data_IF_597793309700
#
_entry.id   IF_597793309700
#
_cell.length_a   1.000
_cell.length_b   1.000
_cell.length_c   1.000
_cell.angle_alpha   90.00
_cell.angle_beta   90.00
_cell.angle_gamma   90.00
#
_symmetry.space_group_name_H-M   'P 1'
#
loop_
_entity.id
_entity.type
_entity.pdbx_description
1 polymer ?
#
# COMPACT_ATOMS: atom_id res chain seq x y z
N UNK A 1 16.56 10.43 -13.06
CA UNK A 1 15.90 10.11 -12.06
C UNK A 1 16.20 10.40 -10.49
N UNK A 2 15.52 10.91 -9.77
CA UNK A 2 15.92 11.89 -8.27
C UNK A 2 16.94 10.40 -7.82
N UNK A 3 18.35 10.72 -7.00
CA UNK A 3 19.04 9.76 -5.93
C UNK A 3 18.24 9.78 -4.99
N UNK A 4 17.57 9.16 -4.43
CA UNK A 4 17.09 9.35 -3.15
C UNK A 4 18.06 9.45 -1.86
N UNK A 5 19.12 9.11 -1.66
CA UNK A 5 20.09 9.53 -1.11
C UNK A 5 20.81 10.63 -0.52
N UNK A 6 21.09 11.22 -2.30
CA UNK A 6 21.59 12.52 -2.65
C UNK A 6 20.43 13.50 -2.57
N UNK A 7 19.43 14.05 -2.93
CA UNK A 7 18.33 14.55 -2.97
C UNK A 7 17.29 14.66 -1.70
N UNK A 8 17.22 13.41 -1.16
CA UNK A 8 16.28 13.35 0.03
C UNK A 8 17.05 12.50 1.46
N UNK A 9 18.25 13.24 1.57
CA UNK A 9 19.34 12.28 2.77
C UNK A 9 18.15 12.06 3.89
N UNK A 10 17.59 13.02 4.19
CA UNK A 10 16.69 12.47 5.75
C UNK A 10 15.85 11.33 5.70
N UNK A 11 15.37 11.44 4.01
CA UNK A 11 14.31 10.50 4.05
C UNK A 11 14.84 9.13 4.23
N UNK A 12 16.31 9.22 3.27
CA UNK A 12 16.93 7.83 3.29
C UNK A 12 17.03 7.31 4.49
N UNK A 13 17.67 8.37 5.00
CA UNK A 13 18.54 7.51 6.70
C UNK A 13 17.25 6.97 7.53
N UNK A 14 15.93 7.90 7.54
CA UNK A 14 14.20 7.63 7.86
C UNK A 14 14.26 5.56 7.60
N UNK A 15 14.42 6.03 6.24
CA UNK A 15 13.62 4.57 5.74
C UNK A 15 14.66 3.52 5.82
N UNK A 16 15.84 3.50 6.34
CA UNK A 16 17.14 2.77 6.67
C UNK A 16 16.75 2.28 7.90
N UNK A 17 16.53 3.36 8.69
CA UNK A 17 16.12 2.99 10.19
C UNK A 17 15.13 1.75 10.43
N UNK A 18 14.12 1.68 9.30
CA UNK A 18 13.04 0.69 9.25
C UNK A 18 11.93 1.77 9.44
N UNK A 19 11.78 3.04 9.60
CA UNK A 19 10.86 3.69 10.09
C UNK A 19 9.70 4.13 9.30
N UNK A 20 9.79 2.64 7.77
CA UNK A 20 8.73 3.16 7.00
C UNK A 20 7.65 2.02 7.23
N UNK A 21 7.57 1.22 8.16
CA UNK A 21 6.40 0.80 8.84
C UNK A 21 5.93 1.77 10.10
N UNK A 22 4.53 1.53 9.84
CA UNK A 22 3.45 2.27 10.72
C UNK A 22 2.96 1.12 11.22
N UNK A 23 2.96 1.15 13.06
CA UNK A 23 2.93 0.57 13.56
C UNK A 23 1.56 0.96 14.68
N UNK A 24 0.28 0.26 14.62
CA UNK A 24 -0.80 1.03 15.58
C UNK A 24 -1.53 0.24 16.30
N UNK A 25 -0.54 -1.64 16.66
CA UNK A 25 -0.57 -2.31 17.59
C UNK A 25 0.75 -2.62 18.29
N UNK A 26 0.74 -3.15 19.38
CA UNK A 26 2.10 -3.87 20.06
C UNK A 26 2.15 -5.54 19.26
N UNK A 27 1.29 -6.06 18.42
CA UNK A 27 1.19 -7.27 17.96
C UNK A 27 2.57 -7.25 17.22
N UNK A 28 3.30 -8.50 17.16
CA UNK A 28 4.26 -9.26 16.33
C UNK A 28 4.27 -8.75 14.72
N UNK A 29 4.90 -8.05 14.10
CA UNK A 29 4.72 -8.35 12.15
C UNK A 29 3.25 -7.45 12.01
N UNK A 30 2.71 -6.84 12.83
CA UNK A 30 1.97 -5.36 12.58
C UNK A 30 2.07 -4.31 11.65
N UNK A 31 3.54 -4.21 11.48
CA UNK A 31 3.54 -3.28 10.56
C UNK A 31 2.87 -3.22 9.36
N UNK A 32 2.39 -1.98 9.10
CA UNK A 32 1.76 -1.82 7.74
C UNK A 32 2.30 -0.33 7.00
N UNK A 33 2.19 -0.20 5.86
CA UNK A 33 2.95 0.62 4.47
C UNK A 33 2.36 1.72 5.25
N UNK A 34 3.09 3.09 4.58
CA UNK A 34 2.21 4.23 5.20
C UNK A 34 0.88 4.60 4.00
N UNK A 35 1.27 3.71 2.87
CA UNK A 35 -0.11 3.83 2.15
C UNK A 35 -1.29 3.24 2.60
N UNK A 36 -0.94 1.86 2.90
CA UNK A 36 -1.83 0.81 3.08
C UNK A 36 -2.89 1.64 4.67
N UNK A 37 -1.92 2.29 5.22
CA UNK A 37 -2.66 2.89 6.37
C UNK A 37 -3.64 4.48 6.39
N UNK A 38 -3.05 5.45 5.37
CA UNK A 38 -3.89 5.97 4.56
C UNK A 38 -5.13 5.19 4.05
N UNK A 39 -4.83 4.47 3.37
CA UNK A 39 -6.06 4.28 2.95
C UNK A 39 -7.35 3.67 3.91
N UNK A 40 -6.62 2.59 4.86
CA UNK A 40 -7.77 2.54 5.82
C UNK A 40 -8.01 3.60 6.85
N UNK A 41 -7.23 4.21 7.20
CA UNK A 41 -8.14 5.47 7.80
C UNK A 41 -9.06 6.31 6.88
N UNK A 42 -8.86 6.61 5.80
CA UNK A 42 -9.70 7.18 4.77
C UNK A 42 -10.90 6.02 4.89
N UNK A 43 -10.83 5.07 4.62
CA UNK A 43 -11.85 4.17 4.27
C UNK A 43 -12.76 3.54 5.70
N UNK A 44 -12.49 3.73 6.79
CA UNK A 44 -12.54 3.81 8.18
C UNK A 44 -13.99 4.99 7.98
N UNK A 45 -13.21 6.05 7.91
CA UNK A 45 -14.70 7.79 8.35
C UNK A 45 -15.34 7.30 7.30
N UNK A 46 -15.18 6.37 6.32
CA UNK A 46 -16.68 6.09 4.93
C UNK A 46 -17.66 5.02 5.53
N UNK A 47 -16.96 4.26 6.32
CA UNK A 47 -17.81 2.69 6.73
C UNK A 47 -18.04 2.68 8.11
N UNK A 48 -17.10 3.58 9.12
CA UNK A 48 -17.92 3.67 10.42
C UNK A 48 -19.63 4.16 10.54
N UNK A 49 -19.99 3.81 12.00
CA UNK A 49 -21.68 4.65 12.12
C UNK A 49 -21.85 5.80 12.19
N UNK A 50 -22.58 6.43 11.23
CA UNK A 50 -22.60 8.33 10.94
C UNK A 50 -21.74 8.14 9.39
N UNK A 51 -21.42 7.47 9.02
CA UNK A 51 -20.23 7.29 7.69
C UNK A 51 -21.11 6.98 6.14
N UNK A 52 -20.03 7.29 5.02
CA UNK A 52 -20.86 7.19 4.19
C UNK A 52 -21.72 6.06 3.66
N UNK A 53 -21.14 4.76 3.99
CA UNK A 53 -21.71 3.63 3.74
C UNK A 53 -22.76 3.19 5.07
N UNK A 54 -22.78 3.83 5.86
CA UNK A 54 -23.34 3.25 7.19
C UNK A 54 -25.05 3.79 7.19
N UNK A 55 -26.25 2.68 7.45
CA UNK A 55 -27.05 2.96 7.79
C UNK A 55 -28.56 3.71 6.57
N UNK A 56 -28.93 4.10 7.14
CA UNK A 56 -30.47 4.91 6.59
C UNK A 56 -30.22 6.10 5.81
N UNK A 57 -29.12 6.80 4.68
CA UNK A 57 -28.96 7.49 3.92
C UNK A 57 -27.94 8.34 4.16
N UNK A 58 -27.49 9.38 3.32
CA UNK A 58 -26.41 9.71 2.98
C UNK A 58 -26.62 11.48 3.92
N UNK A 59 -26.39 11.26 5.22
CA UNK A 59 -26.40 12.81 5.85
C UNK A 59 -25.86 13.83 5.01
N UNK A 60 -25.80 14.67 4.98
CA UNK A 60 -25.44 16.17 4.56
C UNK A 60 -24.19 16.25 4.72
N UNK A 61 -24.11 16.44 5.65
CA UNK A 61 -22.57 16.72 6.70
C UNK A 61 -21.71 15.61 6.17
N UNK A 62 -21.87 14.73 6.08
CA UNK A 62 -20.92 13.12 5.49
C UNK A 62 -21.14 13.35 3.65
N UNK A 63 -21.73 14.05 3.16
CA UNK A 63 -21.39 14.17 1.63
C UNK A 63 -20.72 15.50 0.83
N UNK A 64 -20.94 16.56 2.40
CA UNK A 64 -20.25 17.77 2.37
C UNK A 64 -18.87 17.42 2.04
N UNK A 65 -18.37 16.48 3.55
CA UNK A 65 -16.90 16.31 3.92
C UNK A 65 -16.51 15.40 2.68
N UNK A 66 -16.87 14.54 1.79
CA UNK A 66 -16.70 13.61 0.80
C UNK A 66 -16.37 14.90 -0.10
N UNK A 67 -17.33 15.71 -0.84
CA UNK A 67 -17.10 16.43 -1.57
C UNK A 67 -16.41 17.53 -1.33
N UNK A 68 -15.83 17.69 -0.70
CA UNK A 68 -14.84 18.70 0.09
C UNK A 68 -13.51 18.14 -0.05
N UNK A 69 -13.37 16.57 0.28
CA UNK A 69 -12.49 15.58 0.45
C UNK A 69 -11.68 14.88 -0.51
N UNK A 70 -12.46 14.91 -2.18
CA UNK A 70 -12.33 14.15 -3.14
C UNK A 70 -11.18 15.33 -4.13
N UNK A 71 -10.93 16.60 -3.80
CA UNK A 71 -10.17 17.45 -4.46
C UNK A 71 -8.30 16.98 -3.86
N UNK A 72 -8.53 16.78 -2.48
CA UNK A 72 -7.29 16.43 -1.66
C UNK A 72 -7.15 15.15 -2.05
N UNK A 73 -8.18 14.33 -2.10
CA UNK A 73 -7.86 13.03 -2.41
C UNK A 73 -7.06 12.75 -3.41
N UNK A 74 -8.08 13.16 -4.87
CA UNK A 74 -7.51 13.05 -6.24
C UNK A 74 -5.94 13.46 -6.25
N UNK A 75 -5.48 14.76 -5.33
CA UNK A 75 -3.91 15.16 -5.57
C UNK A 75 -3.41 14.27 -4.69
N UNK A 76 -3.77 14.06 -3.87
CA UNK A 76 -2.63 12.82 -3.17
C UNK A 76 -3.01 11.83 -4.22
N UNK A 77 -4.06 10.98 -4.77
CA UNK A 77 -3.60 10.13 -5.27
C UNK A 77 -2.66 10.08 -6.45
N UNK A 78 -2.99 11.42 -7.07
CA UNK A 78 -2.07 11.79 -8.16
C UNK A 78 -0.68 11.85 -7.99
N UNK A 79 -0.27 12.34 -7.00
CA UNK A 79 1.08 12.33 -6.23
C UNK A 79 1.54 10.76 -6.00
N UNK A 80 0.79 10.05 -5.68
CA UNK A 80 0.82 8.87 -4.91
C UNK A 80 1.26 8.01 -6.80
N UNK A 81 0.08 8.04 -7.35
CA UNK A 81 0.56 7.57 -9.39
C UNK A 81 2.07 8.11 -9.62
N UNK A 82 2.14 9.34 -9.51
CA UNK A 82 3.30 9.72 -10.04
C UNK A 82 4.82 9.26 -9.24
N UNK A 83 4.42 9.19 -7.41
CA UNK A 83 5.28 8.36 -6.98
C UNK A 83 5.67 7.02 -6.99
N UNK A 84 4.56 6.08 -7.52
CA UNK A 84 5.06 4.89 -7.59
C UNK A 84 4.39 4.20 -9.19
N UNK A 85 4.70 6.05 -9.66
CA UNK A 85 4.82 5.41 -11.62
C UNK A 85 3.53 4.45 -12.06
N UNK A 86 2.61 4.24 -11.21
CA UNK A 86 1.72 3.44 -11.29
C UNK A 86 0.16 4.51 -11.82
N UNK A 87 0.39 4.61 -12.73
CA UNK A 87 -0.76 6.01 -13.55
C UNK A 87 -1.60 5.19 -14.01
N UNK A 88 -2.94 5.58 -13.42
CA UNK A 88 -4.54 5.28 -13.44
C UNK A 88 -5.39 5.83 -14.85
N UNK A 89 -5.52 5.49 -16.09
CA UNK A 89 -5.88 6.42 -16.67
C UNK A 89 -7.68 6.90 -16.43
N UNK A 90 -8.52 7.58 -17.17
CA UNK A 90 -9.61 7.88 -16.50
C UNK A 90 -10.51 7.08 -16.52
N UNK A 91 -10.30 5.48 -17.28
CA UNK A 91 -11.68 4.88 -18.25
C UNK A 91 -10.75 3.55 -17.49
N UNK A 92 -9.57 2.95 -17.35
CA UNK A 92 -9.37 1.57 -17.45
C UNK A 92 -8.31 1.53 -16.45
N UNK A 93 -8.11 0.16 -15.86
CA UNK A 93 -7.24 -0.40 -14.61
C UNK A 93 -5.85 -0.39 -15.05
N UNK A 94 -4.63 0.13 -14.20
CA UNK A 94 -3.32 -0.37 -14.27
C UNK A 94 -3.07 -1.82 -14.79
N UNK A 95 -2.30 -1.80 -15.61
CA UNK A 95 -1.54 -2.79 -16.23
C UNK A 95 -1.19 -3.67 -15.48
N UNK A 96 -0.51 -3.55 -14.19
CA UNK A 96 0.29 -4.12 -13.20
C UNK A 96 -0.63 -4.97 -12.35
N UNK A 97 -1.74 -4.37 -12.30
CA UNK A 97 -3.42 -4.75 -12.00
C UNK A 97 -3.62 -5.51 -12.77
N UNK A 98 -3.59 -5.96 -13.81
CA UNK A 98 -3.99 -6.90 -14.91
C UNK A 98 -3.04 -7.94 -14.68
N UNK A 99 -4.28 -9.00 -14.66
CA UNK A 99 -4.57 -10.80 -14.55
C UNK A 99 -3.21 -11.07 -15.24
N UNK A 100 -2.74 -11.16 -16.62
CA UNK A 100 -1.39 -11.53 -17.49
C UNK A 100 -0.23 -10.95 -16.43
N UNK A 101 -0.13 -10.41 -15.65
CA UNK A 101 1.18 -10.20 -14.98
C UNK A 101 1.03 -10.65 -13.23
N UNK A 102 -0.02 -10.44 -12.25
CA UNK A 102 -0.42 -10.98 -11.57
C UNK A 102 -0.06 -12.93 -11.34
N UNK A 103 -0.70 -13.14 -12.70
CA UNK A 103 -0.32 -14.64 -12.99
C UNK A 103 0.88 -15.29 -13.27
N UNK A 104 1.80 -14.25 -13.52
CA UNK A 104 3.44 -14.42 -13.73
C UNK A 104 4.01 -14.13 -13.01
N UNK A 105 3.73 -13.51 -11.79
CA UNK A 105 4.25 -13.38 -10.80
C UNK A 105 4.24 -13.90 -9.39
N UNK A 106 3.39 -14.72 -9.57
CA UNK A 106 2.61 -15.90 -8.78
C UNK A 106 3.54 -17.10 -9.17
N UNK A 107 3.77 -17.02 -10.60
CA UNK A 107 4.60 -18.48 -10.99
C UNK A 107 6.26 -18.15 -10.36
N UNK A 108 6.52 -16.83 -10.82
CA UNK A 108 8.19 -16.79 -10.00
C UNK A 108 8.09 -17.19 -8.74
N UNK A 109 7.39 -16.65 -7.95
CA UNK A 109 6.93 -16.79 -6.11
C UNK A 109 6.88 -18.20 -5.85
N UNK A 110 6.04 -18.87 -6.79
CA UNK A 110 6.13 -20.80 -6.53
C UNK A 110 7.65 -21.03 -7.22
N UNK A 111 8.25 -20.86 -7.56
CA UNK A 111 9.45 -21.56 -8.39
C UNK A 111 10.56 -20.63 -6.85
N UNK A 112 10.48 -19.63 -6.67
CA UNK A 112 11.34 -19.53 -5.55
C UNK A 112 10.88 -20.29 -4.41
N UNK A 113 9.85 -19.87 -3.85
CA UNK A 113 9.39 -21.03 -2.80
C UNK A 113 9.91 -22.84 -2.91
N UNK A 114 9.54 -23.39 -3.81
CA UNK A 114 10.36 -24.95 -4.28
C UNK A 114 11.40 -24.49 -4.36
N UNK A 115 12.21 -23.71 -4.23
CA UNK A 115 13.30 -23.94 -4.57
C UNK A 115 14.14 -23.75 -2.74
N UNK A 116 13.19 -22.92 -2.31
CA UNK A 116 13.97 -22.36 -0.93
C UNK A 116 13.21 -23.79 0.28
N UNK A 117 12.47 -24.68 0.02
CA UNK A 117 11.78 -26.29 0.51
C UNK A 117 12.93 -26.90 0.59
N UNK A 118 13.34 -26.69 -0.82
CA UNK A 118 14.37 -27.65 -0.85
C UNK A 118 16.10 -27.33 -0.65
N UNK A 119 16.36 -26.17 -0.26
CA UNK A 119 17.42 -25.43 0.32
C UNK A 119 16.69 -24.78 1.56
N UNK A 120 16.41 -25.21 2.25
CA UNK A 120 15.77 -23.85 3.74
C UNK A 120 17.78 -23.60 3.94
N UNK A 121 17.54 -22.14 4.02
CA UNK A 121 19.06 -21.72 4.58
C UNK A 121 19.32 -21.20 6.21
N UNK A 122 17.54 -21.64 6.61
CA UNK A 122 17.70 -21.52 7.92
C UNK A 122 16.99 -23.13 8.79
N UNK A 123 17.38 -24.34 7.80
CA UNK A 123 16.95 -25.25 8.52
C UNK A 123 18.45 -25.79 9.52
N UNK A 124 18.17 -26.74 10.04
CA UNK A 124 19.07 -26.68 11.06
C UNK A 124 20.16 -27.94 10.28
N UNK A 125 19.90 -28.54 9.64
CA UNK A 125 20.67 -29.11 8.86
C UNK A 125 22.10 -28.63 8.30
N UNK A 126 23.23 -28.69 8.66
CA UNK A 126 24.70 -28.16 8.29
C UNK A 126 25.53 -28.38 7.87
N UNK A 127 24.99 -29.43 6.52
CA UNK A 127 25.55 -29.80 5.46
C UNK A 127 24.76 -29.81 3.94
N UNK A 128 25.62 -28.60 3.27
CA UNK A 128 25.06 -29.16 1.84
C UNK A 128 25.69 -29.88 1.09
#
# INVERSE_FOLDING_TARGET
>A
MPVLPLDHSEVYERFCSGQYFIRRSDRFWAGLSPDLVIEQVLMRSFKSAGGLTSGRGFEVSSRTQWLLSMPACSEINCVMQELTDAQYGNIEQHKESTDIRQSRDNKDIEAILQFLISRNPFGTDTSL
#
